data_IF_747657429871
#
_entry.id   IF_747657429871
#
_cell.length_a   1.000
_cell.length_b   1.000
_cell.length_c   1.000
_cell.angle_alpha   90.00
_cell.angle_beta   90.00
_cell.angle_gamma   90.00
#
_symmetry.space_group_name_H-M   'P 1'
#
loop_
_entity.id
_entity.type
_entity.pdbx_description
1 polymer ?
#
# COMPACT_ATOMS: atom_id res chain seq x y z
N UNK A 1 -25.70 65.26 4.40
CA UNK A 1 -25.19 64.69 3.16
C UNK A 1 -23.69 63.95 3.39
N UNK A 2 -22.88 63.12 2.97
CA UNK A 2 -22.15 62.21 3.50
C UNK A 2 -22.13 61.57 4.59
N UNK A 3 -23.37 60.21 4.16
CA UNK A 3 -22.24 58.71 3.60
C UNK A 3 -21.79 57.81 4.87
N UNK A 4 -22.47 57.27 5.40
CA UNK A 4 -22.02 56.28 5.81
C UNK A 4 -21.53 55.03 5.39
N UNK A 5 -20.25 54.97 5.11
CA UNK A 5 -19.00 53.85 4.36
C UNK A 5 -19.71 52.64 4.83
N UNK A 6 -20.67 51.86 4.23
CA UNK A 6 -21.25 50.68 4.20
C UNK A 6 -19.36 49.62 4.00
N UNK A 7 -18.84 48.79 4.35
CA UNK A 7 -18.04 48.18 4.35
C UNK A 7 -18.91 47.25 3.97
N UNK A 8 -18.51 46.29 2.76
CA UNK A 8 -19.19 44.89 2.46
C UNK A 8 -18.98 43.87 3.25
N UNK A 9 -20.26 43.45 3.55
CA UNK A 9 -20.41 42.18 5.04
C UNK A 9 -19.53 41.19 3.71
N UNK A 10 -18.19 40.85 4.21
CA UNK A 10 -17.75 39.65 3.28
C UNK A 10 -18.34 38.50 3.77
N UNK A 11 -19.67 38.17 2.87
CA UNK A 11 -20.26 36.93 2.62
C UNK A 11 -19.62 35.88 3.17
N UNK A 12 -19.82 34.94 3.46
CA UNK A 12 -19.47 33.42 4.38
C UNK A 12 -18.95 32.81 3.55
N UNK A 13 -17.79 32.49 3.65
CA UNK A 13 -17.58 31.15 2.36
C UNK A 13 -18.37 29.74 2.31
N UNK A 14 -18.43 28.83 1.27
CA UNK A 14 -19.23 28.20 1.23
C UNK A 14 -19.30 27.45 2.55
N UNK A 15 -18.24 26.93 2.75
CA UNK A 15 -17.60 26.31 4.06
C UNK A 15 -18.48 26.47 5.32
N UNK A 16 -18.06 27.86 5.32
CA UNK A 16 -19.49 28.83 6.56
C UNK A 16 -20.57 28.67 6.60
N UNK A 17 -20.81 28.57 5.50
CA UNK A 17 -22.40 28.30 5.23
C UNK A 17 -23.07 27.17 5.24
N UNK A 18 -22.16 25.71 5.05
CA UNK A 18 -22.16 24.53 5.46
C UNK A 18 -22.01 24.65 6.81
N UNK A 19 -21.53 25.11 7.56
CA UNK A 19 -21.52 24.89 9.06
C UNK A 19 -22.47 25.58 9.66
N UNK A 20 -23.15 27.12 9.06
CA UNK A 20 -24.08 27.39 9.62
C UNK A 20 -24.90 26.90 9.68
N UNK A 21 -25.36 25.99 8.66
CA UNK A 21 -27.01 25.74 8.38
C UNK A 21 -26.78 24.12 9.60
N UNK A 22 -25.25 23.66 8.96
CA UNK A 22 -25.28 22.12 10.35
C UNK A 22 -25.33 22.42 11.66
N UNK A 23 -24.79 23.67 11.95
CA UNK A 23 -25.07 24.03 13.50
C UNK A 23 -26.57 24.70 13.49
N UNK A 24 -27.18 24.57 12.89
CA UNK A 24 -28.86 25.23 13.15
C UNK A 24 -30.29 24.11 13.06
N UNK A 25 -29.14 22.61 12.50
CA UNK A 25 -29.97 21.97 12.23
C UNK A 25 -30.75 20.90 13.96
N UNK A 26 -30.37 21.29 14.95
CA UNK A 26 -30.82 20.73 16.27
C UNK A 26 -29.24 21.45 16.95
N UNK A 27 -30.29 21.38 18.96
CA UNK A 27 -29.55 21.86 19.73
C UNK A 27 -28.81 20.95 20.15
N UNK A 28 -29.00 19.23 19.88
CA UNK A 28 -27.49 18.27 19.85
C UNK A 28 -26.59 18.89 19.02
N UNK A 29 -27.05 19.25 17.65
CA UNK A 29 -25.69 19.75 16.57
C UNK A 29 -25.40 20.60 16.84
N UNK A 30 -25.64 21.74 17.76
CA UNK A 30 -24.91 22.93 17.77
C UNK A 30 -24.08 22.18 19.01
N UNK A 31 -24.17 21.76 19.89
CA UNK A 31 -23.20 21.63 20.96
C UNK A 31 -22.23 20.19 21.21
N UNK A 32 -22.58 19.62 19.78
CA UNK A 32 -21.56 18.39 19.47
C UNK A 32 -20.13 18.63 19.17
N UNK A 33 -19.23 18.56 19.52
CA UNK A 33 -17.62 18.42 19.56
C UNK A 33 -16.99 17.93 18.57
N UNK A 34 -16.44 18.70 17.55
CA UNK A 34 -15.75 18.19 16.02
C UNK A 34 -14.43 18.66 15.77
N UNK A 35 -13.64 17.67 15.28
CA UNK A 35 -12.56 18.29 15.34
C UNK A 35 -12.32 18.90 13.92
N UNK A 36 -11.58 20.61 14.10
CA UNK A 36 -11.64 21.11 12.99
C UNK A 36 -10.42 21.63 12.56
N UNK A 37 -9.79 21.53 11.12
CA UNK A 37 -8.41 22.05 10.84
C UNK A 37 -8.55 23.50 10.37
N UNK A 38 -7.69 24.40 10.56
CA UNK A 38 -7.55 25.84 10.20
C UNK A 38 -6.23 25.93 9.59
N UNK A 39 -6.28 26.93 8.30
CA UNK A 39 -4.59 27.53 8.31
C UNK A 39 -5.29 28.48 8.12
N UNK A 40 -4.08 28.93 8.94
CA UNK A 40 -3.76 30.46 9.34
C UNK A 40 -2.40 31.06 8.47
N UNK A 41 -2.75 32.35 7.66
CA UNK A 41 -1.29 32.81 7.21
C UNK A 41 -1.57 33.48 7.98
N UNK A 42 0.19 33.80 8.48
CA UNK A 42 0.51 35.00 9.52
C UNK A 42 1.18 35.96 8.97
N UNK A 43 1.10 37.12 8.76
CA UNK A 43 1.79 37.83 8.31
C UNK A 43 3.21 38.91 9.20
N UNK A 44 2.91 38.40 10.64
CA UNK A 44 3.44 38.51 11.60
C UNK A 44 4.71 37.75 12.24
N UNK A 45 5.64 37.66 13.21
CA UNK A 45 6.24 36.53 13.09
C UNK A 45 5.84 35.82 14.18
N UNK A 46 6.56 34.52 14.78
CA UNK A 46 5.96 33.51 15.91
C UNK A 46 5.34 34.29 17.14
N UNK A 47 5.86 35.21 17.43
CA UNK A 47 5.01 35.93 18.35
C UNK A 47 3.49 36.19 18.35
N UNK A 48 3.10 35.96 17.75
CA UNK A 48 1.81 36.68 17.03
C UNK A 48 0.96 35.31 17.64
N UNK A 49 1.56 33.41 17.39
CA UNK A 49 0.99 32.71 17.40
C UNK A 49 0.59 32.26 18.71
N UNK A 50 1.66 32.53 19.75
CA UNK A 50 0.61 32.46 21.18
C UNK A 50 -0.82 33.36 21.48
N UNK A 51 -0.96 34.42 20.77
CA UNK A 51 -1.51 35.59 21.11
C UNK A 51 -3.14 34.13 19.99
N UNK A 52 -3.31 33.53 18.99
CA UNK A 52 -3.81 32.79 18.22
C UNK A 52 -4.82 31.77 18.91
N UNK A 53 -3.39 30.74 19.90
CA UNK A 53 -3.57 30.08 20.65
C UNK A 53 -4.48 30.32 22.04
N UNK A 54 -3.96 31.70 22.71
CA UNK A 54 -5.23 32.18 23.81
C UNK A 54 -6.18 32.24 22.75
N UNK A 55 -6.42 32.93 21.71
CA UNK A 55 -7.95 32.89 21.67
C UNK A 55 -8.47 32.11 21.27
N UNK A 56 -7.99 30.57 20.95
CA UNK A 56 -8.91 29.29 20.23
C UNK A 56 -8.92 29.19 21.74
N UNK A 57 -8.37 29.50 22.83
CA UNK A 57 -8.43 29.01 24.29
C UNK A 57 -10.04 29.26 25.07
N UNK A 58 -9.79 31.09 24.67
CA UNK A 58 -11.09 31.96 24.75
C UNK A 58 -12.33 31.44 24.66
N UNK A 59 -12.49 30.81 23.34
CA UNK A 59 -13.48 30.40 21.88
C UNK A 59 -13.79 28.66 22.91
N UNK A 60 -13.17 28.34 23.62
CA UNK A 60 -13.34 27.05 24.45
C UNK A 60 -13.18 26.06 23.51
N UNK A 61 -11.80 26.21 22.31
CA UNK A 61 -11.03 25.55 21.56
C UNK A 61 -9.80 24.17 22.35
N UNK A 62 -9.84 23.34 22.17
CA UNK A 62 -8.82 22.27 22.39
C UNK A 62 -7.56 22.03 21.24
N UNK A 63 -6.17 22.44 21.35
CA UNK A 63 -5.73 22.53 20.02
C UNK A 63 -5.07 20.93 20.35
N UNK A 64 -5.48 20.15 19.32
CA UNK A 64 -4.72 18.74 19.38
C UNK A 64 -3.47 18.62 18.14
N UNK A 65 -3.52 19.45 17.42
CA UNK A 65 -2.33 19.28 16.34
C UNK A 65 -2.10 21.01 15.87
N UNK A 66 -0.52 20.93 15.96
CA UNK A 66 0.19 22.82 15.87
C UNK A 66 1.06 22.28 14.65
N UNK A 67 1.21 22.81 13.11
CA UNK A 67 2.39 22.60 12.50
C UNK A 67 2.78 23.75 12.04
N UNK A 68 3.47 24.00 11.65
CA UNK A 68 4.19 25.71 11.27
C UNK A 68 5.17 25.66 10.16
N UNK A 69 5.08 26.41 9.03
CA UNK A 69 6.23 26.54 7.72
C UNK A 69 6.10 27.64 7.49
N UNK A 70 7.14 28.07 6.60
CA UNK A 70 7.40 29.07 6.05
C UNK A 70 6.99 29.68 4.85
N UNK A 71 5.66 30.16 4.41
CA UNK A 71 5.21 30.83 3.28
C UNK A 71 5.48 31.13 2.15
N UNK A 72 5.42 30.95 1.28
CA UNK A 72 6.23 31.27 -0.32
C UNK A 72 5.54 32.30 -0.68
N UNK A 73 4.21 32.88 0.47
CA UNK A 73 3.37 34.19 -0.64
C UNK A 73 4.01 35.35 -0.16
N UNK A 74 4.29 36.00 -0.95
CA UNK A 74 4.57 37.45 -0.66
C UNK A 74 3.24 38.42 0.39
N UNK A 75 4.24 38.88 1.15
CA UNK A 75 3.66 39.50 3.08
C UNK A 75 3.23 38.36 3.72
N UNK A 76 3.40 37.20 3.47
CA UNK A 76 2.80 35.98 4.38
C UNK A 76 4.28 35.33 5.05
N UNK A 77 4.47 35.55 6.26
CA UNK A 77 5.59 34.95 6.93
C UNK A 77 5.44 33.33 6.95
N UNK A 78 4.71 33.29 7.94
CA UNK A 78 4.07 31.44 8.10
C UNK A 78 2.86 30.77 7.77
N UNK A 79 2.38 29.90 7.49
CA UNK A 79 1.53 29.63 7.34
C UNK A 79 1.39 28.67 8.56
N UNK A 80 0.26 28.21 9.26
CA UNK A 80 -0.34 27.53 10.17
C UNK A 80 -1.23 26.63 10.10
N UNK A 81 -1.11 25.41 10.76
CA UNK A 81 -2.10 24.51 10.24
C UNK A 81 -2.26 23.92 11.77
N UNK A 82 -3.46 24.17 12.08
CA UNK A 82 -3.91 24.09 13.79
C UNK A 82 -5.10 23.12 13.51
N UNK A 83 -5.03 22.55 14.10
CA UNK A 83 -6.25 21.35 14.33
C UNK A 83 -7.11 21.34 15.77
N UNK A 84 -7.92 21.77 16.02
CA UNK A 84 -8.44 22.18 17.02
C UNK A 84 -10.21 21.53 17.24
N UNK A 85 -10.09 21.23 18.69
CA UNK A 85 -11.59 20.36 18.83
C UNK A 85 -12.13 21.39 19.32
N UNK A 86 -13.69 21.46 18.95
CA UNK A 86 -14.17 22.60 19.86
C UNK A 86 -16.03 22.19 19.23
N UNK A 87 -16.91 23.17 19.76
CA UNK A 87 -18.60 23.30 19.03
C UNK A 87 -18.73 23.88 18.05
N UNK A 88 -19.04 24.05 17.02
CA UNK A 88 -19.23 24.13 15.84
C UNK A 88 -19.96 25.69 15.83
N UNK A 89 -20.83 25.87 16.47
CA UNK A 89 -21.45 27.27 17.29
C UNK A 89 -19.45 27.75 17.47
N UNK A 90 -19.21 27.34 18.57
CA UNK A 90 -17.65 28.51 19.02
C UNK A 90 -16.73 28.21 17.69
N UNK A 91 -16.52 27.68 16.97
CA UNK A 91 -15.93 27.67 15.40
C UNK A 91 -16.12 28.74 14.66
N UNK A 92 -17.45 28.86 14.25
CA UNK A 92 -17.69 30.11 13.40
C UNK A 92 -17.38 31.39 14.48
N UNK A 93 -17.73 31.48 15.59
CA UNK A 93 -17.21 32.86 16.47
C UNK A 93 -15.68 33.24 16.41
N UNK A 94 -15.01 31.76 16.44
CA UNK A 94 -13.74 31.86 16.79
C UNK A 94 -12.96 31.90 15.24
N UNK A 95 -13.94 31.84 14.06
CA UNK A 95 -13.08 32.49 12.91
C UNK A 95 -13.43 33.90 12.46
N UNK A 96 -14.61 34.53 12.69
CA UNK A 96 -14.74 35.38 12.32
C UNK A 96 -14.30 36.54 13.15
N UNK A 97 -14.06 35.89 14.72
CA UNK A 97 -12.97 36.94 15.10
C UNK A 97 -11.76 36.66 14.88
N UNK A 98 -10.66 35.86 14.81
CA UNK A 98 -9.48 35.57 14.14
C UNK A 98 -9.43 36.50 12.68
N UNK A 99 -10.33 36.50 11.49
CA UNK A 99 -10.93 37.12 10.43
C UNK A 99 -10.40 38.75 10.25
N UNK A 100 -10.55 39.08 11.94
CA UNK A 100 -10.77 40.91 12.04
C UNK A 100 -9.74 40.74 12.46
N UNK A 101 -8.46 40.32 13.05
CA UNK A 101 -7.38 40.10 13.29
C UNK A 101 -6.30 40.81 12.27
N UNK A 102 -5.64 42.02 12.30
CA UNK A 102 -4.85 42.51 11.32
C UNK A 102 -3.00 41.50 11.06
N UNK A 103 -2.81 40.80 12.69
CA UNK A 103 -2.00 39.74 12.05
C UNK A 103 -2.02 38.82 11.03
N UNK A 104 -3.33 38.38 10.81
CA UNK A 104 -3.66 37.18 9.71
C UNK A 104 -4.01 38.09 8.27
N UNK A 105 -3.26 37.57 7.26
CA UNK A 105 -3.61 37.34 5.65
C UNK A 105 -4.55 36.52 5.32
N UNK A 106 -4.76 35.49 5.76
CA UNK A 106 -6.49 35.08 5.50
C UNK A 106 -6.11 33.81 6.48
N UNK A 107 -7.97 33.38 6.49
CA UNK A 107 -8.10 31.98 7.58
C UNK A 107 -8.95 31.48 6.28
N UNK A 108 -8.82 30.12 6.86
CA UNK A 108 -9.06 29.34 6.08
C UNK A 108 -9.60 28.58 6.53
N UNK A 109 -11.06 27.71 6.75
CA UNK A 109 -11.36 26.46 7.62
C UNK A 109 -11.48 25.67 6.51
N UNK A 110 -10.52 24.88 6.88
CA UNK A 110 -10.77 23.18 6.27
C UNK A 110 -11.68 22.44 6.49
N UNK A 111 -13.32 22.54 5.72
CA UNK A 111 -14.32 21.86 6.14
C UNK A 111 -13.63 20.38 5.51
N UNK A 112 -14.46 19.31 6.54
CA UNK A 112 -14.37 18.29 5.93
C UNK A 112 -14.96 17.92 4.84
N UNK A 113 -15.39 18.54 3.90
CA UNK A 113 -16.04 18.63 2.73
C UNK A 113 -15.31 19.50 1.88
N UNK A 114 -14.52 20.47 1.90
CA UNK A 114 -12.88 21.30 0.79
C UNK A 114 -11.97 20.61 1.54
N UNK A 115 -11.50 19.96 2.27
CA UNK A 115 -11.06 18.66 1.93
C UNK A 115 -11.69 17.55 1.60
N UNK A 116 -11.83 17.25 0.71
CA UNK A 116 -12.45 15.82 0.29
C UNK A 116 -11.58 15.45 1.98
N UNK A 117 -12.71 14.25 2.67
CA UNK A 117 -11.74 13.02 3.52
C UNK A 117 -11.31 12.51 2.18
N UNK A 118 -10.50 12.86 1.52
CA UNK A 118 -10.20 12.49 0.56
C UNK A 118 -9.56 10.99 1.03
N UNK A 119 -10.48 10.10 0.88
CA UNK A 119 -10.07 8.60 0.90
C UNK A 119 -8.98 8.57 1.00
N UNK A 120 -8.75 7.54 2.23
CA UNK A 120 -7.40 7.34 2.68
C UNK A 120 -6.18 7.94 1.85
N UNK A 121 -5.22 8.68 2.20
CA UNK A 121 -4.11 9.18 1.34
C UNK A 121 -3.58 8.33 0.69
N UNK A 122 -3.12 7.74 -0.80
CA UNK A 122 -2.64 7.05 -1.35
C UNK A 122 -1.58 7.32 -2.44
N UNK A 123 -0.22 6.93 -2.76
CA UNK A 123 0.47 7.46 -3.47
C UNK A 123 -0.13 7.71 -4.69
N UNK A 124 -0.07 8.32 -5.89
CA UNK A 124 -0.22 8.75 -7.46
C UNK A 124 0.71 8.76 -8.42
N UNK A 125 1.97 8.39 -8.48
CA UNK A 125 3.12 7.88 -8.70
C UNK A 125 3.95 7.26 -7.99
N UNK A 126 4.86 5.90 -8.60
CA UNK A 126 5.57 5.24 -8.22
C UNK A 126 6.46 5.95 -7.63
N UNK A 127 7.00 6.97 -7.41
CA UNK A 127 7.95 7.73 -6.97
C UNK A 127 7.54 8.14 -5.02
N UNK A 128 6.44 8.38 -5.38
CA UNK A 128 5.31 8.73 -3.71
C UNK A 128 5.62 7.22 -2.95
N UNK A 129 5.82 6.04 -3.43
CA UNK A 129 6.40 4.96 -2.53
C UNK A 129 7.23 5.19 -1.59
N UNK A 130 8.22 6.39 -1.72
CA UNK A 130 9.08 6.68 -0.83
C UNK A 130 8.99 6.97 0.29
N UNK A 131 7.22 7.82 0.48
CA UNK A 131 6.39 7.96 1.64
C UNK A 131 5.69 6.86 2.38
N UNK A 132 5.86 5.40 1.57
CA UNK A 132 4.93 4.31 1.75
C UNK A 132 6.16 3.65 2.48
N UNK A 133 6.57 3.68 3.82
CA UNK A 133 7.75 3.29 4.83
C UNK A 133 7.70 3.10 6.17
N UNK A 134 6.02 2.77 6.55
CA UNK A 134 5.92 2.60 7.48
C UNK A 134 6.20 1.39 8.37
N UNK A 135 6.53 1.09 8.77
CA UNK A 135 7.45 0.02 9.81
C UNK A 135 6.74 -1.01 10.95
N UNK A 136 5.85 -1.51 11.07
CA UNK A 136 5.17 -2.49 11.96
C UNK A 136 6.65 -2.88 12.80
N UNK A 137 6.66 -2.90 13.91
CA UNK A 137 7.59 -3.54 15.21
C UNK A 137 7.67 -5.04 15.48
N UNK A 138 6.91 -5.28 14.41
CA UNK A 138 6.52 -6.95 14.73
C UNK A 138 7.64 -7.86 14.57
N UNK A 139 9.01 -8.60 14.52
CA UNK A 139 9.44 -9.45 14.72
C UNK A 139 11.00 -8.72 14.07
N UNK A 140 11.19 -7.34 15.03
CA UNK A 140 12.14 -6.74 15.13
C UNK A 140 13.34 -7.34 16.25
N UNK A 141 14.16 -8.12 16.00
CA UNK A 141 15.04 -8.90 16.47
C UNK A 141 15.39 -8.33 18.28
N UNK A 142 15.61 -6.89 18.17
CA UNK A 142 15.64 -5.66 19.26
C UNK A 142 14.97 -5.79 20.70
N UNK A 143 13.27 -6.33 19.65
CA UNK A 143 11.81 -5.73 20.64
C UNK A 143 11.76 -7.21 20.74
N UNK A 144 11.56 -8.09 19.90
CA UNK A 144 11.32 -9.58 20.84
C UNK A 144 12.50 -10.84 20.71
N UNK A 145 12.15 -11.29 22.19
CA UNK A 145 12.74 -12.03 23.26
C UNK A 145 12.92 -13.40 22.66
N UNK A 146 12.04 -13.96 21.57
CA UNK A 146 11.73 -15.05 21.41
C UNK A 146 12.60 -15.17 19.88
N UNK A 147 12.91 -14.31 19.20
CA UNK A 147 13.31 -14.22 18.07
C UNK A 147 15.06 -14.83 18.04
N UNK A 148 15.01 -15.91 17.10
CA UNK A 148 16.47 -16.74 17.26
C UNK A 148 17.83 -16.12 16.97
N UNK A 149 17.70 -14.87 16.64
CA UNK A 149 18.72 -13.56 16.87
C UNK A 149 18.97 -12.83 17.99
N UNK A 150 17.81 -12.73 18.89
CA UNK A 150 17.66 -11.54 20.00
C UNK A 150 18.84 -11.54 20.84
N UNK A 151 19.43 -12.89 21.18
CA UNK A 151 20.43 -13.18 21.72
C UNK A 151 22.39 -12.47 20.68
N UNK A 152 22.05 -12.84 19.65
CA UNK A 152 22.95 -12.82 18.70
C UNK A 152 23.09 -11.08 18.62
N UNK A 153 24.27 -10.88 18.80
CA UNK A 153 25.10 -8.99 18.60
C UNK A 153 25.53 -8.83 17.47
N UNK A 154 25.76 -10.14 16.20
CA UNK A 154 26.13 -9.85 15.44
C UNK A 154 25.28 -10.01 14.39
N UNK A 155 24.11 -10.91 14.49
CA UNK A 155 23.16 -10.71 13.85
C UNK A 155 22.32 -9.75 13.71
N UNK A 156 21.84 -8.84 15.16
CA UNK A 156 21.38 -7.68 15.16
C UNK A 156 22.21 -6.74 14.33
N UNK A 157 23.48 -6.58 14.79
CA UNK A 157 23.83 -5.53 13.54
C UNK A 157 24.17 -5.42 12.32
N UNK A 158 24.42 -6.90 11.65
CA UNK A 158 24.30 -7.07 10.41
C UNK A 158 22.46 -6.68 9.82
N UNK A 159 21.40 -6.81 10.56
CA UNK A 159 19.96 -6.44 10.42
C UNK A 159 19.90 -4.94 10.59
N UNK A 160 20.68 -4.49 11.26
CA UNK A 160 20.48 -2.66 11.11
C UNK A 160 21.19 -1.95 9.99
N UNK A 161 22.38 -2.72 9.62
CA UNK A 161 23.24 -2.42 8.58
C UNK A 161 22.14 -2.63 7.22
N UNK A 162 21.52 -3.62 6.92
CA UNK A 162 20.77 -4.03 5.51
C UNK A 162 19.48 -3.32 5.60
N UNK A 163 18.77 -2.97 7.17
CA UNK A 163 17.98 -1.69 7.32
C UNK A 163 18.26 -0.39 6.56
N UNK A 164 19.54 -0.24 7.24
CA UNK A 164 19.77 1.31 6.98
C UNK A 164 19.98 1.33 5.23
N UNK A 165 20.73 0.56 4.58
CA UNK A 165 20.69 0.53 3.02
C UNK A 165 19.31 0.62 2.64
N UNK A 166 18.18 0.07 3.10
CA UNK A 166 17.63 0.04 2.24
C UNK A 166 15.93 1.86 2.86
N UNK A 167 16.43 2.29 4.17
CA UNK A 167 16.05 3.44 4.35
C UNK A 167 16.63 4.64 3.81
N UNK A 168 17.62 4.22 2.98
CA UNK A 168 18.43 5.16 2.15
C UNK A 168 18.46 5.18 0.94
N UNK A 169 17.70 4.29 0.32
CA UNK A 169 17.22 3.97 -1.20
C UNK A 169 16.14 5.03 -1.61
N UNK A 170 15.59 5.91 -2.31
CA UNK A 170 15.07 6.41 -3.24
C UNK A 170 14.34 6.24 -4.73
N UNK A 171 13.27 5.91 -4.87
CA UNK A 171 12.98 5.93 -5.94
C UNK A 171 13.85 6.42 -7.08
N UNK A 172 14.32 5.29 -8.43
CA UNK A 172 15.09 5.49 -9.42
C UNK A 172 16.54 5.33 -9.20
N UNK A 173 16.61 5.19 -7.50
CA UNK A 173 18.07 4.85 -7.67
C UNK A 173 18.26 3.15 -8.15
N UNK A 174 19.53 2.59 -8.39
CA UNK A 174 19.63 1.52 -8.41
C UNK A 174 18.96 0.74 -6.66
N UNK A 175 19.23 -0.64 -6.99
CA UNK A 175 18.89 -0.90 -5.96
C UNK A 175 20.41 -1.61 -5.15
N UNK A 176 21.03 -1.31 -3.68
CA UNK A 176 22.01 -1.11 -3.21
C UNK A 176 22.36 -2.87 -3.19
N UNK A 177 23.49 -2.96 -3.39
CA UNK A 177 23.96 -4.42 -3.55
C UNK A 177 24.40 -5.23 -1.78
N UNK A 178 23.95 -6.23 -1.66
CA UNK A 178 24.70 -6.92 -0.57
C UNK A 178 25.60 -7.87 -0.56
N UNK A 179 26.86 -7.50 0.05
CA UNK A 179 27.77 -8.36 0.53
C UNK A 179 27.33 -9.30 1.38
N UNK A 180 26.56 -10.47 1.18
CA UNK A 180 26.16 -11.66 1.52
C UNK A 180 27.47 -12.57 2.16
N UNK A 181 27.43 -13.01 3.39
CA UNK A 181 28.15 -13.75 4.13
C UNK A 181 28.06 -15.36 3.81
N UNK A 182 29.40 -16.25 4.29
CA UNK A 182 29.35 -17.65 3.41
C UNK A 182 28.27 -18.46 4.30
N UNK A 183 27.70 -17.88 5.97
CA UNK A 183 26.82 -18.37 6.54
C UNK A 183 25.74 -18.34 5.64
N UNK A 184 25.04 -16.73 5.56
CA UNK A 184 23.62 -16.39 4.65
C UNK A 184 23.67 -17.19 2.87
N UNK A 185 25.16 -17.32 2.47
CA UNK A 185 25.28 -18.79 1.43
C UNK A 185 24.73 -19.68 1.54
N UNK A 186 24.82 -20.23 2.92
CA UNK A 186 24.85 -21.91 3.35
C UNK A 186 23.42 -21.73 3.72
N UNK A 187 22.90 -21.07 4.21
CA UNK A 187 21.73 -20.81 4.54
C UNK A 187 20.85 -21.05 3.37
N UNK A 188 21.10 -20.42 2.38
CA UNK A 188 20.20 -20.06 0.80
C UNK A 188 20.18 -21.63 0.62
N UNK A 189 21.33 -21.69 0.37
CA UNK A 189 21.50 -23.52 -0.14
C UNK A 189 21.30 -24.56 -0.30
N UNK A 190 21.26 -24.71 1.52
CA UNK A 190 20.05 -25.49 2.08
C UNK A 190 18.37 -25.46 1.61
N UNK A 191 17.93 -24.25 1.78
CA UNK A 191 16.47 -24.12 1.61
C UNK A 191 16.37 -24.16 -0.30
N UNK A 192 16.96 -23.21 -0.72
CA UNK A 192 17.31 -23.80 -2.45
C UNK A 192 17.24 -25.32 -2.80
N UNK A 193 18.00 -25.75 -2.25
CA UNK A 193 17.87 -27.90 -2.40
C UNK A 193 16.40 -27.82 -2.32
N UNK A 194 16.12 -27.62 -0.93
CA UNK A 194 14.95 -28.45 -0.82
C UNK A 194 13.18 -28.08 -1.44
N UNK A 195 13.91 -26.78 -1.85
CA UNK A 195 12.88 -26.10 -2.73
C UNK A 195 12.77 -26.60 -4.31
N UNK A 196 13.86 -27.16 -4.78
CA UNK A 196 14.50 -28.12 -5.75
C UNK A 196 13.78 -29.36 -5.86
N UNK A 197 14.11 -30.11 -4.61
CA UNK A 197 13.35 -31.58 -4.52
C UNK A 197 12.22 -31.64 -4.30
N UNK A 198 11.29 -30.74 -3.82
CA UNK A 198 10.15 -30.78 -3.59
C UNK A 198 9.22 -29.97 -4.77
N UNK A 199 9.10 -29.14 -5.35
CA UNK A 199 8.72 -28.22 -6.69
C UNK A 199 8.27 -29.37 -7.97
N UNK A 200 8.65 -30.05 -8.05
CA UNK A 200 8.59 -31.03 -9.16
C UNK A 200 6.47 -31.73 -8.51
N UNK A 201 6.59 -31.73 -7.58
CA UNK A 201 5.83 -33.04 -7.36
C UNK A 201 4.38 -31.67 -6.39
N UNK A 202 5.27 -30.41 -5.28
CA UNK A 202 3.86 -29.96 -5.11
C UNK A 202 3.50 -28.32 -5.41
N UNK A 203 4.51 -27.63 -6.44
CA UNK A 203 4.05 -26.25 -6.73
C UNK A 203 3.48 -26.60 -8.45
N UNK A 204 2.11 -25.08 -8.43
CA UNK A 204 1.78 -24.98 -9.26
C UNK A 204 2.75 -24.78 -10.83
N UNK A 205 2.44 -25.26 -12.04
CA UNK A 205 2.93 -25.11 -13.54
C UNK A 205 3.40 -23.98 -14.09
N UNK A 206 3.25 -22.65 -12.97
CA UNK A 206 3.35 -21.67 -13.51
C UNK A 206 5.03 -21.12 -12.32
N UNK A 207 4.67 -21.58 -11.19
CA UNK A 207 6.37 -21.11 -10.73
C UNK A 207 7.11 -22.03 -11.34
N UNK A 208 7.06 -23.79 -12.14
CA UNK A 208 7.75 -24.11 -12.53
C UNK A 208 8.60 -23.61 -13.64
N UNK A 209 7.39 -23.07 -14.29
CA UNK A 209 8.19 -22.30 -15.71
C UNK A 209 8.94 -21.32 -15.66
N UNK A 210 8.18 -20.45 -14.72
CA UNK A 210 9.60 -18.98 -14.34
C UNK A 210 10.70 -19.12 -13.70
N UNK A 211 10.64 -20.48 -12.51
CA UNK A 211 11.77 -20.94 -12.06
C UNK A 211 12.84 -21.45 -13.10
N UNK A 212 12.85 -22.58 -14.06
CA UNK A 212 13.18 -22.79 -14.92
C UNK A 212 14.04 -21.65 -15.88
N UNK A 213 12.98 -20.40 -16.15
CA UNK A 213 13.67 -19.48 -16.77
C UNK A 213 14.85 -18.43 -16.14
N UNK A 214 14.67 -18.68 -14.35
CA UNK A 214 15.18 -17.78 -13.82
C UNK A 214 16.52 -18.29 -13.49
N UNK A 215 16.79 -19.54 -13.92
CA UNK A 215 17.73 -20.57 -14.11
C UNK A 215 18.54 -20.86 -14.79
N UNK A 216 17.42 -20.32 -16.42
CA UNK A 216 18.33 -20.27 -17.98
C UNK A 216 19.26 -18.99 -17.94
N UNK A 217 18.75 -18.02 -17.14
CA UNK A 217 19.25 -16.86 -17.12
C UNK A 217 20.54 -16.52 -15.73
N UNK A 218 20.76 -17.55 -15.03
CA UNK A 218 21.55 -17.95 -14.18
C UNK A 218 21.37 -17.16 -13.00
N UNK A 219 20.37 -16.60 -13.00
CA UNK A 219 20.05 -15.90 -11.82
C UNK A 219 19.35 -17.25 -10.26
N UNK A 220 18.80 -18.07 -10.63
CA UNK A 220 18.39 -19.04 -9.32
C UNK A 220 19.47 -20.39 -9.76
N UNK A 221 21.02 -20.04 -8.92
CA UNK A 221 21.64 -21.04 -8.33
C UNK A 221 21.81 -21.47 -6.85
N UNK A 222 21.86 -22.34 -6.44
CA UNK A 222 22.25 -22.62 -5.48
C UNK A 222 23.40 -22.22 -4.60
N UNK A 223 24.30 -21.56 -5.32
CA UNK A 223 26.16 -21.32 -5.18
C UNK A 223 26.08 -19.72 -4.91
N UNK A 224 24.75 -18.64 -5.14
CA UNK A 224 24.54 -17.30 -4.64
C UNK A 224 23.19 -16.97 -4.42
N UNK A 225 23.27 -16.02 -3.28
CA UNK A 225 21.84 -15.35 -3.33
C UNK A 225 21.39 -14.20 -4.49
N UNK A 226 20.52 -14.17 -5.46
CA UNK A 226 20.60 -13.66 -6.14
C UNK A 226 19.98 -12.09 -5.54
N UNK A 227 20.76 -10.88 -6.31
CA UNK A 227 20.38 -9.29 -5.75
C UNK A 227 19.36 -8.85 -6.42
N UNK A 228 18.60 -7.76 -5.22
CA UNK A 228 17.35 -6.84 -5.78
C UNK A 228 17.36 -6.60 -7.04
N UNK A 229 18.51 -6.21 -7.62
CA UNK A 229 18.19 -5.49 -8.75
C UNK A 229 18.44 -6.34 -9.77
N UNK A 230 19.26 -7.45 -10.16
CA UNK A 230 19.34 -8.36 -10.95
C UNK A 230 17.46 -9.08 -10.94
N UNK A 231 17.02 -9.50 -10.23
CA UNK A 231 15.70 -9.80 -10.17
C UNK A 231 14.70 -8.96 -10.02
N UNK A 232 14.84 -7.31 -10.29
CA UNK A 232 14.24 -6.39 -10.46
C UNK A 232 14.10 -6.39 -11.87
N UNK A 233 15.10 -6.55 -12.71
CA UNK A 233 14.90 -6.44 -13.90
C UNK A 233 14.51 -7.19 -14.57
N UNK A 234 14.60 -8.71 -14.26
CA UNK A 234 14.02 -9.81 -14.72
C UNK A 234 12.61 -9.68 -14.36
N UNK A 235 11.70 -9.17 -13.66
CA UNK A 235 10.73 -9.04 -13.29
C UNK A 235 10.09 -7.88 -13.98
N UNK A 236 11.05 -6.61 -14.51
CA UNK A 236 10.66 -5.81 -15.30
C UNK A 236 10.03 -6.13 -16.78
N UNK A 237 11.10 -6.85 -16.98
CA UNK A 237 11.14 -7.68 -18.81
C UNK A 237 10.23 -8.35 -18.66
N UNK A 238 9.79 -9.28 -17.36
CA UNK A 238 8.45 -10.11 -17.86
C UNK A 238 6.68 -9.87 -17.76
N UNK A 239 6.49 -9.15 -16.97
CA UNK A 239 5.11 -8.63 -15.74
C UNK A 239 5.50 -6.42 -16.02
N UNK A 240 6.87 -6.70 -15.86
CA UNK A 240 6.80 -4.83 -15.17
C UNK A 240 6.71 -4.60 -14.12
N UNK A 241 6.91 -5.80 -13.25
CA UNK A 241 7.01 -5.63 -11.52
C UNK A 241 8.56 -5.38 -11.49
N UNK A 242 8.87 -4.61 -10.14
CA UNK A 242 9.73 -4.02 -10.19
C UNK A 242 9.70 -4.54 -8.42
N UNK A 243 11.54 -4.35 -8.04
CA UNK A 243 11.29 -4.40 -6.70
C UNK A 243 12.08 -3.03 -5.76
N UNK A 244 11.53 -3.02 -4.45
CA UNK A 244 11.73 -1.93 -3.26
C UNK A 244 12.46 -2.62 -2.24
N UNK A 245 13.70 -1.89 -2.04
CA UNK A 245 13.90 -2.39 -0.82
C UNK A 245 13.12 -1.75 0.58
N UNK A 246 13.02 -3.62 1.48
CA UNK A 246 12.17 -2.81 2.69
C UNK A 246 12.87 -3.00 3.74
N UNK A 247 13.15 -2.28 4.76
CA UNK A 247 13.75 -2.68 6.26
C UNK A 247 12.97 -3.86 6.50
N UNK A 248 11.95 -4.31 6.61
CA UNK A 248 11.09 -4.77 7.59
C UNK A 248 9.71 -4.90 7.09
N UNK A 249 8.86 -5.16 7.81
CA UNK A 249 7.22 -5.32 7.91
C UNK A 249 6.61 -3.83 7.43
N UNK A 250 6.09 -4.10 6.22
CA UNK A 250 5.12 -2.52 6.39
C UNK A 250 3.91 -2.30 6.54
N UNK A 251 3.37 -1.82 7.07
CA UNK A 251 1.73 -1.45 7.26
C UNK A 251 1.10 -2.18 5.90
N UNK A 252 0.00 -2.90 6.41
CA UNK A 252 -1.45 -3.75 5.08
C UNK A 252 -1.05 -2.61 4.14
N UNK A 253 -1.78 -1.39 4.63
CA UNK A 253 -1.94 -0.54 3.58
C UNK A 253 -0.79 0.00 2.76
N UNK A 254 0.36 0.60 3.47
CA UNK A 254 1.63 1.03 2.43
C UNK A 254 2.13 -0.19 1.30
N UNK A 255 2.71 -1.51 2.05
CA UNK A 255 2.59 -2.60 1.16
C UNK A 255 1.46 -3.20 0.00
N UNK A 256 0.13 -2.84 0.92
CA UNK A 256 -0.83 -3.14 -1.07
C UNK A 256 -0.99 -2.10 -1.95
N UNK A 257 -0.65 -0.33 -1.35
CA UNK A 257 -0.54 0.43 -1.93
C UNK A 257 0.84 0.32 -3.23
N UNK A 258 1.42 -0.69 -2.58
CA UNK A 258 3.01 -0.74 -4.02
C UNK A 258 2.40 -1.77 -4.47
N UNK A 259 1.88 -2.56 -4.82
CA UNK A 259 1.40 -3.64 -5.86
C UNK A 259 0.44 -2.89 -6.87
N UNK A 260 -0.50 -2.44 -6.75
CA UNK A 260 -0.77 -0.80 -7.13
C UNK A 260 -0.11 -0.51 -9.01
N UNK A 261 1.36 -0.23 -8.42
CA UNK A 261 2.74 0.45 -9.73
C UNK A 261 2.83 -0.87 -9.97
N UNK A 262 2.93 -2.14 -9.77
CA UNK A 262 3.88 -2.95 -9.73
C UNK A 262 5.18 -2.98 -9.23
N UNK A 263 4.68 -2.63 -7.80
CA UNK A 263 6.28 -1.92 -6.95
C UNK A 263 6.06 -3.26 -5.65
N UNK A 264 7.17 -4.42 -5.69
CA UNK A 264 6.88 -5.39 -4.75
C UNK A 264 8.19 -4.67 -3.82
N UNK A 265 7.83 -4.44 -2.36
CA UNK A 265 8.21 -3.97 -1.56
C UNK A 265 8.89 -5.27 -0.22
N UNK A 266 10.18 -5.68 -0.65
CA UNK A 266 11.14 -7.08 -0.47
C UNK A 266 12.52 -7.08 0.58
N UNK A 267 12.86 -7.33 1.56
CA UNK A 267 13.66 -7.70 2.31
C UNK A 267 14.86 -8.02 2.24
N UNK A 268 16.10 -7.45 2.30
CA UNK A 268 17.67 -7.89 1.86
C UNK A 268 18.04 -8.42 3.21
N UNK A 269 17.50 -9.08 3.91
CA UNK A 269 18.32 -10.11 5.46
C UNK A 269 18.19 -11.51 5.06
N UNK A 270 19.06 -12.45 5.47
CA UNK A 270 18.42 -13.76 5.63
C UNK A 270 18.29 -14.18 6.68
N UNK A 271 17.33 -15.06 7.07
CA UNK A 271 16.90 -15.40 8.44
C UNK A 271 18.14 -16.16 9.46
N UNK A 272 18.09 -16.35 10.31
CA UNK A 272 18.91 -16.89 11.45
C UNK A 272 19.20 -18.39 11.23
N UNK A 273 20.65 -18.53 11.27
CA UNK A 273 20.71 -20.06 10.93
C UNK A 273 20.20 -21.07 11.88
N UNK A 274 19.98 -20.73 12.81
CA UNK A 274 19.51 -21.94 13.42
C UNK A 274 18.15 -22.59 13.17
N UNK A 275 17.60 -21.58 12.32
CA UNK A 275 15.96 -21.91 11.81
C UNK A 275 15.94 -21.56 10.30
N UNK A 276 17.00 -22.12 9.65
CA UNK A 276 17.04 -22.13 8.29
C UNK A 276 15.86 -22.80 7.21
N UNK A 277 15.07 -23.52 7.67
CA UNK A 277 13.65 -23.81 7.20
C UNK A 277 12.66 -23.31 7.79
N UNK A 278 12.55 -22.45 8.39
CA UNK A 278 11.52 -21.82 9.30
C UNK A 278 11.44 -20.46 9.43
N UNK A 279 10.72 -19.44 9.43
CA UNK A 279 10.89 -17.80 9.84
C UNK A 279 9.54 -17.65 9.92
N UNK A 280 9.08 -16.86 10.94
CA UNK A 280 7.94 -16.24 10.87
C UNK A 280 8.17 -14.81 10.14
N UNK A 281 9.38 -14.21 9.89
CA UNK A 281 9.81 -13.40 9.22
C UNK A 281 9.79 -13.31 8.09
N UNK A 282 9.70 -12.39 6.81
CA UNK A 282 9.70 -12.39 5.18
C UNK A 282 11.28 -11.88 4.76
N UNK A 283 12.05 -12.67 5.70
CA UNK A 283 13.38 -12.92 4.85
C UNK A 283 13.48 -12.96 3.48
N UNK A 284 14.41 -12.61 2.54
CA UNK A 284 14.99 -12.50 1.59
C UNK A 284 14.64 -13.57 0.58
N UNK A 285 15.07 -15.24 1.32
CA UNK A 285 14.80 -16.06 0.99
C UNK A 285 13.48 -16.26 0.58
N UNK A 286 12.54 -16.12 1.78
CA UNK A 286 10.94 -16.05 1.62
C UNK A 286 10.71 -14.95 0.07
N UNK A 287 11.20 -13.90 0.11
CA UNK A 287 10.85 -13.20 -0.56
C UNK A 287 11.66 -13.56 -2.26
N UNK A 288 12.40 -14.09 -2.44
CA UNK A 288 13.01 -14.74 -4.30
C UNK A 288 12.34 -16.23 -3.82
N UNK A 289 12.39 -17.01 -3.24
CA UNK A 289 11.79 -18.33 -3.83
C UNK A 289 10.31 -18.24 -3.31
N UNK A 290 9.44 -17.77 -2.85
CA UNK A 290 8.03 -17.56 -2.69
C UNK A 290 7.64 -16.67 -3.71
N UNK A 291 7.59 -15.47 -3.70
CA UNK A 291 7.29 -14.56 -4.54
C UNK A 291 7.42 -14.57 -6.26
N UNK A 292 8.81 -14.43 -6.18
CA UNK A 292 9.75 -13.51 -7.21
C UNK A 292 9.34 -14.65 -8.57
N UNK A 293 9.04 -16.29 -8.35
CA UNK A 293 8.88 -16.41 -9.44
C UNK A 293 7.09 -16.30 -10.12
N UNK A 294 5.97 -16.14 -9.33
CA UNK A 294 4.91 -15.87 -9.45
C UNK A 294 4.70 -14.59 -10.02
N UNK A 295 5.48 -13.39 -9.40
CA UNK A 295 5.35 -12.58 -9.88
C UNK A 295 5.66 -11.98 -11.20
N UNK A 296 6.80 -12.95 -12.14
CA UNK A 296 6.66 -12.92 -13.37
C UNK A 296 5.77 -13.49 -14.48
N UNK A 297 4.70 -14.34 -13.44
CA UNK A 297 3.84 -15.11 -14.22
C UNK A 297 3.00 -13.39 -14.72
N UNK A 298 2.10 -13.92 -15.84
CA UNK A 298 1.67 -12.61 -16.52
C UNK A 298 0.10 -12.64 -15.48
N UNK A 299 -0.49 -13.87 -15.25
CA UNK A 299 -1.70 -13.68 -14.50
C UNK A 299 -1.79 -13.51 -13.23
N UNK A 300 -0.67 -14.07 -12.26
CA UNK A 300 -0.68 -13.53 -11.08
C UNK A 300 -0.46 -12.17 -11.14
N UNK A 301 1.28 -11.76 -11.58
CA UNK A 301 1.24 -10.48 -11.75
C UNK A 301 0.29 -9.33 -11.86
N UNK A 302 -0.72 -9.90 -12.87
CA UNK A 302 -1.88 -8.74 -12.99
C UNK A 302 -3.10 -9.32 -11.81
N UNK A 303 -3.30 -10.47 -10.85
CA UNK A 303 -3.63 -10.25 -9.95
C UNK A 303 -3.31 -9.50 -8.82
N UNK A 304 -1.60 -9.85 -8.54
CA UNK A 304 -1.87 -9.19 -7.16
C UNK A 304 -1.53 -7.77 -7.67
N UNK A 305 -1.28 -6.69 -8.68
CA UNK A 305 -1.66 -5.57 -8.85
C UNK A 305 -3.35 -5.51 -8.82
N UNK A 306 -4.10 -5.99 -9.08
CA UNK A 306 -5.69 -5.50 -8.75
C UNK A 306 -5.98 -5.40 -7.16
N UNK A 307 -5.23 -6.48 -6.33
CA UNK A 307 -5.48 -6.29 -5.23
C UNK A 307 -4.60 -5.09 -4.49
N UNK A 308 -3.65 -4.37 -5.28
CA UNK A 308 -2.71 -3.32 -5.21
C UNK A 308 -4.02 -1.69 -5.14
N UNK A 309 -4.17 -1.85 -6.67
CA UNK A 309 -5.00 -0.88 -7.24
C UNK A 309 -6.91 -0.67 -6.39
N UNK A 310 -7.37 -2.10 -5.65
CA UNK A 310 -8.10 -2.00 -4.70
C UNK A 310 -7.93 -1.45 -3.55
N UNK A 311 -6.51 -1.48 -2.89
CA UNK A 311 -6.53 -0.99 -1.45
C UNK A 311 -6.24 0.84 -2.05
N UNK A 312 -6.32 1.18 -3.15
CA UNK A 312 -5.68 2.68 -2.84
C UNK A 312 -7.43 3.74 -2.42
N UNK A 313 -7.39 4.10 -1.37
CA UNK A 313 -7.93 4.98 -0.59
C UNK A 313 -9.31 4.21 -0.01
N UNK A 314 -9.31 3.03 -0.25
CA UNK A 314 -10.03 1.71 0.53
C UNK A 314 -9.71 2.12 2.38
N UNK A 315 -10.91 2.13 2.88
CA UNK A 315 -10.63 2.27 4.30
C UNK A 315 -10.19 1.67 5.09
N UNK A 316 -9.85 1.76 6.30
CA UNK A 316 -9.08 0.38 6.99
C UNK A 316 -9.29 -0.81 7.70
N UNK A 317 -10.85 -1.10 7.19
CA UNK A 317 -11.56 -2.27 7.42
C UNK A 317 -11.25 -2.84 6.06
N UNK A 318 -11.35 -2.50 4.80
CA UNK A 318 -11.27 -2.61 3.69
C UNK A 318 -10.19 -2.83 3.64
N UNK A 319 -8.82 -2.16 4.01
CA UNK A 319 -7.63 -2.72 3.76
C UNK A 319 -7.27 -4.14 5.05
N UNK A 320 -8.03 -3.92 6.19
CA UNK A 320 -7.45 -5.61 6.72
C UNK A 320 -8.70 -6.88 5.83
N UNK A 321 -9.48 -6.09 5.29
CA UNK A 321 -10.32 -7.68 4.66
C UNK A 321 -9.10 -7.73 2.99
N UNK A 322 -8.80 -7.38 2.48
CA UNK A 322 -8.09 -6.91 1.69
C UNK A 322 -6.10 -8.34 1.86
N UNK A 323 -6.05 -7.48 3.02
CA UNK A 323 -4.94 -8.36 3.71
C UNK A 323 -5.14 -9.61 3.68
N UNK A 324 -6.11 -9.92 4.57
CA UNK A 324 -6.83 -11.24 4.50
C UNK A 324 -7.10 -12.05 3.19
N UNK A 325 -7.24 -11.64 2.06
CA UNK A 325 -7.53 -11.95 1.17
C UNK A 325 -5.71 -12.40 0.53
N UNK A 326 -5.21 -11.24 0.48
CA UNK A 326 -3.79 -11.49 0.61
C UNK A 326 -3.15 -12.26 1.04
N UNK A 327 -3.57 -12.91 2.47
CA UNK A 327 -2.87 -14.08 2.89
C UNK A 327 -3.27 -15.24 2.83
N UNK A 328 -4.29 -15.72 2.19
CA UNK A 328 -5.08 -16.82 1.82
C UNK A 328 -5.00 -17.26 0.30
N UNK A 329 -4.12 -15.91 -0.55
CA UNK A 329 -3.91 -16.42 -1.94
C UNK A 329 -2.70 -16.29 -2.07
N UNK A 330 -1.85 -15.22 -2.02
CA UNK A 330 -0.92 -14.66 -2.67
C UNK A 330 0.17 -15.58 -1.28
N UNK A 331 -0.10 -15.10 0.22
CA UNK A 331 1.01 -16.15 1.08
C UNK A 331 0.65 -17.66 1.09
N UNK A 332 -0.37 -17.87 1.24
CA UNK A 332 -0.81 -19.46 1.69
C UNK A 332 -1.93 -19.99 0.89
N UNK A 333 -2.34 -19.22 -0.01
CA UNK A 333 -2.67 -19.62 -1.42
C UNK A 333 -2.41 -21.54 -2.27
N UNK A 334 -3.72 -22.29 -1.99
CA UNK A 334 -3.67 -23.35 -2.80
C UNK A 334 -4.22 -23.51 -4.70
N UNK A 335 -3.68 -23.94 -5.68
CA UNK A 335 -4.44 -24.01 -6.98
C UNK A 335 -5.02 -25.65 -7.06
N UNK A 336 -5.93 -25.92 -8.10
CA UNK A 336 -5.76 -26.73 -8.71
C UNK A 336 -5.25 -27.04 -9.74
N UNK A 337 -4.76 -28.27 -10.54
CA UNK A 337 -4.08 -28.38 -11.62
C UNK A 337 -4.37 -30.03 -11.76
N UNK A 338 -4.90 -29.97 -13.06
CA UNK A 338 -5.17 -31.41 -13.47
C UNK A 338 -5.75 -32.52 -12.54
N UNK A 339 -6.72 -31.87 -11.46
CA UNK A 339 -7.39 -32.52 -10.37
C UNK A 339 -6.64 -32.66 -8.96
N UNK A 340 -5.24 -31.99 -9.09
CA UNK A 340 -4.41 -32.37 -7.81
C UNK A 340 -4.36 -30.86 -7.21
N UNK A 341 -4.16 -30.84 -5.93
CA UNK A 341 -4.04 -29.67 -5.42
C UNK A 341 -2.17 -29.58 -5.29
N UNK A 342 -2.28 -28.12 -6.18
CA UNK A 342 -0.77 -27.51 -5.83
C UNK A 342 -0.92 -26.24 -5.03
N UNK A 343 0.74 -25.92 -4.42
CA UNK A 343 0.89 -24.66 -4.10
C UNK A 343 1.09 -23.96 -4.61
N UNK A 344 0.72 -22.40 -4.15
CA UNK A 344 1.84 -21.27 -5.24
C UNK A 344 1.51 -19.69 -4.12
N UNK A 345 1.58 -20.26 -3.11
CA UNK A 345 0.91 -19.35 -2.14
C UNK A 345 2.60 -19.00 -1.40
N UNK A 346 3.35 -17.99 -1.27
CA UNK A 346 5.12 -18.11 -1.25
C UNK A 346 5.21 -18.35 0.17
N UNK A 347 4.25 -18.22 1.39
CA UNK A 347 4.54 -18.89 2.19
C UNK A 347 4.92 -20.25 2.44
N UNK A 348 4.45 -21.14 1.23
CA UNK A 348 4.32 -22.98 1.05
C UNK A 348 5.53 -22.48 0.13
N UNK A 349 5.61 -22.20 -0.59
CA UNK A 349 7.06 -22.41 -1.44
C UNK A 349 8.31 -22.14 -0.72
N UNK A 350 8.17 -21.52 0.24
CA UNK A 350 9.55 -20.96 0.96
C UNK A 350 9.68 -21.80 2.18
N UNK A 351 8.72 -22.40 2.56
CA UNK A 351 8.72 -23.26 4.24
C UNK A 351 8.04 -24.42 4.09
N UNK A 352 9.22 -25.60 4.09
CA UNK A 352 8.91 -26.90 3.87
C UNK A 352 7.64 -27.79 4.58
N UNK A 353 7.83 -27.30 5.75
CA UNK A 353 6.96 -27.74 7.31
C UNK A 353 5.09 -27.69 7.17
N UNK A 354 5.26 -26.36 6.68
CA UNK A 354 4.42 -26.03 6.32
C UNK A 354 3.46 -25.70 4.79
N UNK A 355 4.35 -26.06 4.21
CA UNK A 355 3.90 -26.56 2.42
C UNK A 355 3.00 -28.25 2.68
N UNK A 356 4.16 -29.17 3.01
CA UNK A 356 3.95 -30.58 3.34
C UNK A 356 2.70 -30.92 4.50
N UNK A 357 2.31 -29.91 5.40
CA UNK A 357 0.81 -30.03 6.29
C UNK A 357 -0.01 -29.01 5.45
N UNK A 358 -0.03 -28.03 4.77
CA UNK A 358 -0.80 -27.47 3.71
C UNK A 358 -2.05 -28.65 2.73
N UNK A 359 -0.25 -29.48 2.12
CA UNK A 359 -1.09 -30.82 1.23
C UNK A 359 -1.19 -31.64 1.33
N UNK A 360 -1.71 -31.95 2.48
CA UNK A 360 -1.58 -33.43 3.50
C UNK A 360 -3.40 -33.08 3.84
N UNK A 361 -3.86 -34.38 4.55
CA UNK A 361 -5.09 -34.54 5.07
C UNK A 361 -5.59 -33.31 6.41
N UNK A 362 -4.70 -33.14 6.87
CA UNK A 362 -4.83 -32.31 8.15
C UNK A 362 -5.41 -31.12 8.19
N UNK A 363 -5.60 -30.41 7.59
CA UNK A 363 -6.24 -28.81 7.56
C UNK A 363 -6.84 -29.10 6.46
N UNK A 364 -7.90 -28.18 6.99
CA UNK A 364 -9.15 -27.74 5.95
C UNK A 364 -9.34 -27.06 4.76
N UNK A 365 -9.29 -28.23 3.91
CA UNK A 365 -8.90 -27.00 2.63
C UNK A 365 -10.81 -26.73 2.05
N UNK A 366 -10.81 -25.11 1.41
CA UNK A 366 -12.09 -24.23 0.99
C UNK A 366 -11.71 -24.20 -0.16
N UNK A 367 -12.76 -24.12 -0.69
CA UNK A 367 -12.55 -23.11 -2.26
C UNK A 367 -12.58 -21.76 -1.78
N UNK A 368 -11.98 -20.98 -2.79
CA UNK A 368 -11.49 -19.78 -2.98
C UNK A 368 -12.83 -18.94 -3.21
N UNK A 369 -13.40 -18.23 -2.61
CA UNK A 369 -14.33 -17.16 -2.61
C UNK A 369 -13.82 -16.04 -1.55
N UNK A 370 -13.50 -14.91 -2.35
CA UNK A 370 -13.19 -13.62 -1.69
C UNK A 370 -14.42 -13.24 -0.52
N UNK A 371 -15.45 -12.91 -0.82
CA UNK A 371 -16.60 -12.82 0.50
C UNK A 371 -16.45 -13.72 1.67
N UNK A 372 -16.44 -14.75 1.63
CA UNK A 372 -16.25 -16.06 3.01
C UNK A 372 -14.53 -15.45 3.43
N UNK A 373 -13.80 -15.65 2.57
CA UNK A 373 -12.37 -15.73 2.46
C UNK A 373 -11.74 -14.20 3.62
N UNK A 374 -12.34 -13.01 2.79
CA UNK A 374 -11.84 -11.97 3.65
C UNK A 374 -12.36 -11.77 5.19
N UNK A 375 -13.06 -12.26 5.48
CA UNK A 375 -13.33 -12.28 7.45
C UNK A 375 -12.93 -13.56 7.43
N UNK A 376 -12.41 -14.68 6.90
CA UNK A 376 -11.61 -15.53 7.92
C UNK A 376 -10.71 -15.07 8.85
N UNK A 377 -10.72 -15.69 9.94
CA UNK A 377 -9.53 -15.25 10.44
C UNK A 377 -8.28 -15.81 10.56
N UNK A 378 -7.15 -15.52 11.00
CA UNK A 378 -6.02 -16.40 10.70
C UNK A 378 -4.89 -15.90 12.09
N UNK A 379 -3.81 -16.60 11.87
CA UNK A 379 -2.75 -16.83 12.64
C UNK A 379 -1.09 -16.70 12.21
N UNK A 380 -0.34 -16.09 12.70
CA UNK A 380 1.27 -16.13 11.86
C UNK A 380 2.06 -16.67 12.76
N UNK A 381 1.62 -17.78 13.45
CA UNK A 381 3.01 -18.71 14.64
C UNK A 381 2.85 -20.09 14.80
N UNK A 382 1.49 -20.10 14.02
CA UNK A 382 1.50 -21.79 13.80
C UNK A 382 0.81 -22.31 12.42
N UNK A 383 1.23 -23.49 12.10
CA UNK A 383 0.87 -23.69 10.42
C UNK A 383 -0.74 -23.27 10.63
N UNK A 384 -1.83 -23.15 9.38
CA UNK A 384 -2.81 -22.67 8.91
C UNK A 384 -3.48 -23.79 9.11
N UNK A 385 -4.43 -24.13 9.68
CA UNK A 385 -5.19 -24.88 9.84
C UNK A 385 -6.67 -25.07 8.71
N UNK A 386 -7.10 -23.55 7.92
CA UNK A 386 -7.79 -23.43 6.81
C UNK A 386 -6.73 -22.88 5.57
N UNK A 387 -7.03 -23.70 4.58
CA UNK A 387 -6.72 -23.34 3.25
C UNK A 387 -7.50 -22.66 2.30
N UNK A 388 -7.37 -22.19 1.53
CA UNK A 388 -8.50 -21.55 0.30
C UNK A 388 -7.71 -22.28 -1.26
N UNK A 389 -8.54 -22.66 -1.84
CA UNK A 389 -8.15 -23.51 -3.19
C UNK A 389 -8.84 -22.66 -4.25
N UNK A 390 -7.93 -21.98 -4.93
CA UNK A 390 -8.40 -21.74 -5.99
C UNK A 390 -8.77 -22.31 -7.42
N UNK A 391 -9.89 -22.63 -8.10
CA UNK A 391 -9.70 -23.34 -9.32
C UNK A 391 -9.03 -23.65 -10.04
N UNK A 392 -8.63 -21.97 -10.82
CA UNK A 392 -7.31 -21.52 -11.14
C UNK A 392 -6.97 -19.74 -11.25
N UNK A 393 -6.05 -19.74 -11.78
CA UNK A 393 -5.64 -17.81 -11.41
C UNK A 393 -6.53 -17.29 -12.01
N UNK A 394 -7.12 -17.25 -13.02
CA UNK A 394 -8.59 -16.68 -14.08
C UNK A 394 -9.12 -16.43 -13.27
N UNK A 395 -9.74 -17.59 -12.63
CA UNK A 395 -11.41 -17.54 -11.74
C UNK A 395 -11.16 -17.00 -10.78
N UNK A 396 -10.13 -17.35 -9.92
CA UNK A 396 -9.80 -16.22 -8.96
C UNK A 396 -9.61 -15.05 -9.14
N UNK A 397 -9.00 -14.74 -9.85
CA UNK A 397 -8.69 -12.75 -10.43
C UNK A 397 -10.37 -12.14 -11.06
N UNK A 398 -10.99 -13.63 -11.53
CA UNK A 398 -13.07 -13.17 -11.85
C UNK A 398 -13.62 -12.71 -10.37
N UNK A 399 -13.14 -13.93 -10.20
CA UNK A 399 -13.96 -13.61 -8.38
C UNK A 399 -13.96 -12.78 -7.63
N UNK A 400 -12.49 -12.19 -7.34
CA UNK A 400 -12.01 -10.79 -7.03
C UNK A 400 -12.57 -9.51 -7.65
N UNK A 401 -12.34 -9.49 -8.99
CA UNK A 401 -12.99 -8.44 -9.30
C UNK A 401 -14.64 -8.01 -9.58
N UNK A 402 -14.73 -9.25 -9.35
CA UNK A 402 -16.59 -8.91 -9.00
C UNK A 402 -16.80 -8.27 -7.25
N UNK A 403 -16.29 -9.22 -6.71
CA UNK A 403 -15.76 -8.46 -4.86
C UNK A 403 -15.76 -7.34 -4.58
N UNK A 404 -14.31 -7.21 -5.39
CA UNK A 404 -14.26 -5.55 -5.79
C UNK A 404 -14.99 -4.54 -5.75
N UNK A 405 -15.70 -5.15 -7.01
CA UNK A 405 -16.94 -3.88 -7.89
C UNK A 405 -18.19 -3.73 -6.66
N UNK A 406 -17.83 -4.34 -5.24
CA UNK A 406 -19.06 -4.64 -4.15
C UNK A 406 -18.54 -3.39 -3.25
N UNK A 407 -17.23 -3.19 -3.39
CA UNK A 407 -16.83 -2.23 -2.30
C UNK A 407 -16.89 -1.06 -2.11
N UNK A 408 -17.10 -0.32 -1.38
CA UNK A 408 -16.97 0.73 -0.98
C UNK A 408 -16.35 2.16 -1.06
N UNK A 409 -15.82 2.53 -2.44
CA UNK A 409 -15.33 2.98 -3.19
C UNK A 409 -15.66 4.79 -3.65
N UNK A 410 -15.35 5.99 -3.39
CA UNK A 410 -16.22 7.41 -3.76
C UNK A 410 -15.84 7.53 -5.28
N UNK A 411 -14.52 6.66 -5.68
CA UNK A 411 -14.10 6.70 -6.88
C UNK A 411 -13.78 5.35 -7.91
N UNK A 412 -13.36 5.76 -9.08
CA UNK A 412 -12.49 4.00 -9.63
C UNK A 412 -10.80 4.83 -9.77
N UNK A 413 -10.15 3.78 -9.61
CA UNK A 413 -8.93 4.11 -10.30
C UNK A 413 -8.26 3.09 -11.31
N UNK A 414 -6.76 3.95 -12.11
CA UNK A 414 -6.20 3.18 -12.80
C UNK A 414 -5.47 3.16 -13.32
N UNK A 415 -4.36 2.22 -13.29
CA UNK A 415 -3.12 2.44 -13.36
C UNK A 415 -2.28 2.63 -14.84
N UNK A 416 -2.01 3.89 -15.13
CA UNK A 416 -1.11 4.21 -16.14
C UNK A 416 0.54 3.58 -16.46
N UNK A 417 0.59 2.78 -17.41
CA UNK A 417 2.28 2.24 -17.13
C UNK A 417 2.84 2.84 -17.95
N UNK A 418 2.40 3.51 -18.79
CA UNK A 418 3.36 4.55 -19.76
C UNK A 418 3.72 5.84 -18.51
N UNK A 419 3.11 6.08 -17.41
CA UNK A 419 3.15 7.74 -17.17
C UNK A 419 3.27 7.13 -15.37
N UNK A 420 3.52 5.34 -15.09
CA UNK A 420 3.64 4.89 -14.04
C UNK A 420 2.76 5.72 -12.59
N UNK A 421 1.63 6.13 -13.31
CA UNK A 421 0.60 6.67 -12.37
C UNK A 421 -0.75 5.93 -12.49
N UNK A 422 -1.06 6.49 -11.01
CA UNK A 422 -2.48 6.22 -10.90
C UNK A 422 -3.31 7.47 -10.96
N UNK A 423 -4.51 7.31 -11.64
CA UNK A 423 -5.53 8.02 -12.21
C UNK A 423 -6.94 7.76 -11.40
N UNK A 424 -7.24 8.95 -10.80
CA UNK A 424 -8.23 8.85 -10.69
C UNK A 424 -9.83 9.21 -11.35
N UNK A 425 -10.31 8.64 -11.49
CA UNK A 425 -11.40 8.63 -12.60
C UNK A 425 -12.94 9.02 -12.28
N UNK A 426 -12.79 10.13 -11.91
CA UNK A 426 -13.76 11.45 -10.91
C UNK A 426 -14.66 11.84 -11.58
N UNK A 427 -14.23 12.32 -13.13
CA UNK A 427 -15.10 13.41 -13.92
C UNK A 427 -14.86 12.88 -15.18
N UNK A 428 -16.33 13.31 -15.79
CA UNK A 428 -16.75 13.20 -17.40
C UNK A 428 -15.42 12.93 -18.33
N UNK A 429 -14.78 14.24 -18.38
CA UNK A 429 -13.33 14.08 -19.34
C UNK A 429 -12.41 13.39 -19.32
N UNK A 430 -12.53 12.83 -17.64
CA UNK A 430 -10.79 11.94 -17.96
C UNK A 430 -11.55 10.39 -18.43
N UNK A 431 -13.25 10.17 -18.25
CA UNK A 431 -13.73 8.86 -19.03
C UNK A 431 -13.94 9.25 -19.82
N UNK A 432 -14.59 10.16 -20.66
CA UNK A 432 -14.25 10.52 -22.18
C UNK A 432 -12.86 9.97 -22.84
N UNK A 433 -11.79 10.60 -22.44
CA UNK A 433 -10.34 10.30 -22.50
C UNK A 433 -9.85 9.03 -22.67
N UNK A 434 -10.55 8.30 -21.44
CA UNK A 434 -10.26 6.88 -21.93
C UNK A 434 -11.04 6.04 -22.30
N UNK A 435 -12.50 6.28 -23.37
CA UNK A 435 -13.48 5.60 -23.65
C UNK A 435 -12.42 5.97 -25.00
N UNK A 436 -12.24 6.95 -25.61
CA UNK A 436 -11.27 7.46 -26.96
C UNK A 436 -10.30 6.27 -26.91
N UNK A 437 -9.83 6.29 -25.98
CA UNK A 437 -8.43 5.64 -26.09
C UNK A 437 -8.33 4.14 -26.31
N UNK A 438 -9.40 3.45 -25.71
CA UNK A 438 -10.13 2.25 -25.88
C UNK A 438 -10.68 1.74 -27.49
N UNK A 439 -11.25 2.74 -27.28
CA UNK A 439 -11.86 2.94 -29.09
C UNK A 439 -10.76 2.78 -30.07
N UNK A 440 -9.54 3.42 -30.11
CA UNK A 440 -8.48 3.62 -30.73
C UNK A 440 -8.06 1.73 -30.70
N UNK A 441 -7.87 0.86 -29.77
CA UNK A 441 -7.34 -0.02 -29.35
C UNK A 441 -8.32 -1.11 -30.22
N UNK A 442 -9.48 -0.75 -29.88
CA UNK A 442 -10.50 -1.70 -30.66
C UNK A 442 -10.85 -1.56 -32.05
N UNK A 443 -9.93 -0.31 -32.46
CA UNK A 443 -10.32 -0.06 -34.06
C UNK A 443 -9.02 -0.86 -34.74
N UNK A 444 -7.67 -1.05 -33.64
CA UNK A 444 -6.45 -1.77 -34.46
C UNK A 444 -6.83 -3.34 -34.35
N UNK A 445 -7.71 -4.13 -33.40
CA UNK A 445 -8.35 -5.07 -33.45
C UNK A 445 -9.01 -5.17 -34.30
N UNK A 446 -9.73 -4.50 -34.94
CA UNK A 446 -10.80 -4.67 -35.65
C UNK A 446 -10.28 -5.25 -37.06
N UNK A 447 -9.46 -3.98 -36.96
CA UNK A 447 -8.29 -4.31 -38.40
C UNK A 447 -7.75 -4.92 -38.99
N UNK A 448 -6.40 -5.55 -37.56
CA UNK A 448 -6.38 -6.77 -37.02
C UNK A 448 -7.33 -8.21 -37.54
N UNK A 449 -8.42 -8.40 -37.11
CA UNK A 449 -9.34 -9.32 -37.66
C UNK A 449 -9.58 -9.38 -38.87
N UNK A 450 -10.12 -7.86 -39.91
CA UNK A 450 -10.00 -7.76 -41.09
C UNK A 450 -8.99 -8.29 -41.68
N UNK A 451 -8.14 -7.65 -41.56
CA UNK A 451 -6.91 -8.39 -42.49
C UNK A 451 -6.16 -9.88 -42.44
N UNK A 452 -6.70 -10.62 -40.99
CA UNK A 452 -6.61 -12.30 -40.93
C UNK A 452 -7.95 -12.88 -41.61
N UNK A 453 -9.31 -12.14 -41.89
CA UNK A 453 -10.24 -12.74 -42.49
C UNK A 453 -10.06 -12.50 -44.20
N UNK A 454 -9.05 -11.44 -44.57
CA UNK A 454 -9.01 -11.62 -45.74
C UNK A 454 -7.86 -12.33 -46.33
N UNK A 455 -6.80 -12.97 -45.27
CA UNK A 455 -5.79 -13.75 -45.58
C UNK A 455 -6.11 -14.83 -45.78
N UNK A 456 -7.00 -15.69 -44.98
CA UNK A 456 -7.19 -16.69 -44.47
C UNK A 456 -8.88 -17.48 -44.76
N UNK A 457 -9.47 -16.15 -44.70
CA UNK A 457 -11.27 -16.87 -45.11
C UNK A 457 -11.59 -16.51 -46.64
#
# INVERSE_FOLDING_TARGET
MSSLLFVPDQGLTEEEVILEKAASESKEAESAIQTAALVLRMREGMSSLARILKTIEVFKGTVVHLETRVSKMAGIQFDVLVKVDMTRRDLLNLIRSLRQSSSLGGINLLTENNISVKGPWFPTHASDLDNCNHLMTKYEPDLDMNHPGFADQVYRQRRKDIAEIAFKYKYGDPIPHIDYTDSEYATWKAVFNTVLDLMPKHFCQEYKDVFAMLQAEGIFTPERIPQLEEMSNFLKKHTGFTLRPAAGLLTARDFLASLAFRVFQSTQYVRHTKTPFHTVEPDCIHELLGHMPLLADPSFAQFSQEIGLASLGASDEEIEKLSTVYWFTVEFGLCKENGEVKAYGAGLLSSYGELLHAISDKPEHRVFDPISTAVQPYQDQEYQPIYFVAESFEDAKEKFRRWVSTMSRPYEVRFNPYTQRVEVLDCVDKLENLMSQLNLEMLHLNTAVNKLRQTFG
#
